data_IF_366407197402
#
_entry.id   IF_366407197402
#
_cell.length_a   1.000
_cell.length_b   1.000
_cell.length_c   1.000
_cell.angle_alpha   90.00
_cell.angle_beta   90.00
_cell.angle_gamma   90.00
#
_symmetry.space_group_name_H-M   'P 1'
#
loop_
_entity.id
_entity.type
_entity.pdbx_description
1 polymer ?
#
# COMPACT_ATOMS: atom_id res chain seq x y z
N UNK A 1 -28.39 -29.71 8.23
CA UNK A 1 -28.32 -28.66 8.70
C UNK A 1 -29.36 -27.62 9.19
N UNK A 2 -29.45 -28.06 10.03
CA UNK A 2 -30.47 -27.10 11.11
C UNK A 2 -30.41 -25.50 11.12
N UNK A 3 -30.96 -24.73 10.64
CA UNK A 3 -31.42 -23.14 10.89
C UNK A 3 -31.83 -22.70 11.69
N UNK A 4 -31.39 -22.16 13.12
CA UNK A 4 -32.59 -22.08 13.86
C UNK A 4 -32.56 -19.94 13.92
N UNK A 5 -33.79 -19.39 13.90
CA UNK A 5 -34.09 -18.25 13.95
C UNK A 5 -34.07 -17.45 15.19
N UNK A 6 -34.09 -18.45 16.42
CA UNK A 6 -34.44 -18.03 17.44
C UNK A 6 -34.69 -19.17 18.43
N UNK A 7 -35.22 -18.75 19.92
CA UNK A 7 -34.78 -19.84 21.06
C UNK A 7 -35.80 -20.98 20.45
N UNK A 8 -36.06 -22.15 20.93
CA UNK A 8 -37.25 -23.28 21.13
C UNK A 8 -38.31 -22.39 21.53
N UNK A 9 -39.98 -22.23 20.76
CA UNK A 9 -41.16 -21.98 20.87
C UNK A 9 -41.35 -23.47 21.88
N UNK A 10 -43.23 -23.00 22.72
CA UNK A 10 -43.33 -24.34 23.36
C UNK A 10 -44.18 -25.16 22.17
N UNK A 11 -44.25 -24.86 20.93
CA UNK A 11 -44.66 -25.83 20.04
C UNK A 11 -43.80 -26.50 19.31
N UNK A 12 -42.60 -26.06 19.48
CA UNK A 12 -41.20 -26.89 18.79
C UNK A 12 -40.78 -27.98 19.58
N UNK A 13 -40.83 -29.00 18.82
CA UNK A 13 -40.08 -30.62 19.46
C UNK A 13 -38.58 -30.15 19.37
N UNK A 14 -37.92 -29.52 18.66
CA UNK A 14 -36.36 -29.03 18.86
C UNK A 14 -35.90 -28.09 18.90
N UNK A 15 -35.04 -27.78 19.01
CA UNK A 15 -34.32 -26.30 19.08
C UNK A 15 -33.83 -26.08 20.48
N UNK A 16 -32.80 -24.71 20.08
CA UNK A 16 -31.54 -24.60 21.50
C UNK A 16 -32.96 -23.46 22.45
N UNK A 17 -32.56 -24.11 23.41
CA UNK A 17 -33.10 -23.57 24.58
C UNK A 17 -32.95 -21.65 25.29
N UNK A 18 -31.89 -21.03 24.79
CA UNK A 18 -31.26 -20.13 25.03
C UNK A 18 -30.86 -19.77 23.63
N UNK A 19 -30.82 -18.42 23.04
CA UNK A 19 -30.44 -17.56 21.67
C UNK A 19 -29.68 -17.10 21.95
N UNK A 20 -28.25 -17.07 21.76
CA UNK A 20 -27.32 -15.44 21.93
C UNK A 20 -26.99 -15.09 20.99
N UNK A 21 -27.23 -13.55 20.67
CA UNK A 21 -26.24 -12.98 19.92
C UNK A 21 -25.47 -11.72 20.03
N UNK A 22 -24.47 -11.93 19.42
CA UNK A 22 -23.05 -11.61 19.86
C UNK A 22 -22.43 -10.26 18.81
N UNK A 23 -22.80 -8.86 18.53
CA UNK A 23 -22.66 -7.99 18.36
C UNK A 23 -21.08 -8.03 18.36
N UNK A 24 -19.70 -8.24 17.10
CA UNK A 24 -18.35 -7.54 17.04
C UNK A 24 -18.47 -6.52 15.99
N UNK A 25 -18.71 -5.15 16.71
CA UNK A 25 -17.98 -4.20 15.85
C UNK A 25 -16.71 -3.56 14.89
N UNK A 26 -15.99 -4.13 16.44
CA UNK A 26 -14.54 -4.09 15.92
C UNK A 26 -14.11 -2.70 15.24
N UNK A 27 -15.05 -1.87 15.09
CA UNK A 27 -14.77 -0.32 14.63
C UNK A 27 -15.11 -0.84 13.14
N UNK A 28 -15.89 -1.71 12.57
CA UNK A 28 -16.52 -1.66 11.12
C UNK A 28 -17.65 -0.56 10.70
N UNK A 29 -18.25 -0.35 11.70
CA UNK A 29 -19.05 1.14 12.01
C UNK A 29 -18.50 1.97 11.70
N UNK A 30 -17.38 2.55 12.28
CA UNK A 30 -16.67 3.77 11.70
C UNK A 30 -16.35 3.88 10.41
N UNK A 31 -15.75 2.49 9.85
CA UNK A 31 -15.72 2.36 8.74
C UNK A 31 -16.35 2.34 7.48
N UNK A 32 -17.70 1.93 7.81
CA UNK A 32 -19.01 2.74 7.44
C UNK A 32 -19.24 3.68 6.69
N UNK A 33 -19.24 4.35 8.32
CA UNK A 33 -19.47 5.93 7.71
C UNK A 33 -18.25 6.57 7.26
N UNK A 34 -16.92 6.36 6.86
CA UNK A 34 -15.70 6.46 6.67
C UNK A 34 -15.30 6.20 4.96
N UNK A 35 -14.54 7.28 4.55
CA UNK A 35 -13.99 6.97 3.30
C UNK A 35 -13.34 5.40 2.83
N UNK A 36 -13.03 4.89 3.83
CA UNK A 36 -13.05 2.86 3.54
C UNK A 36 -14.10 2.36 3.35
N UNK A 37 -15.60 2.88 3.54
CA UNK A 37 -16.07 1.54 3.40
C UNK A 37 -16.35 0.92 2.58
N UNK A 38 -15.34 1.13 1.37
CA UNK A 38 -15.07 -0.18 0.28
C UNK A 38 -14.96 -1.03 0.73
N UNK A 39 -13.91 -1.39 1.44
CA UNK A 39 -13.31 -2.42 2.22
C UNK A 39 -14.81 -3.10 2.79
N UNK A 40 -15.32 -3.10 3.59
CA UNK A 40 -16.40 -3.51 4.06
C UNK A 40 -16.80 -4.70 2.99
N UNK A 41 -16.84 -4.57 1.56
CA UNK A 41 -17.57 -5.33 0.84
C UNK A 41 -16.55 -6.11 0.28
N UNK A 42 -15.15 -6.73 1.47
CA UNK A 42 -14.38 -7.96 1.03
C UNK A 42 -14.71 -9.21 1.10
N UNK A 43 -14.83 -10.14 0.09
CA UNK A 43 -15.02 -11.29 0.53
C UNK A 43 -14.28 -12.08 0.71
N UNK A 44 -13.02 -11.88 0.99
CA UNK A 44 -11.86 -12.49 1.32
C UNK A 44 -11.41 -13.43 0.48
N UNK A 45 -11.56 -13.46 -0.59
CA UNK A 45 -11.03 -14.46 -1.82
C UNK A 45 -9.29 -14.75 -2.23
N UNK A 46 -8.69 -13.26 -1.70
CA UNK A 46 -7.68 -13.66 -1.65
C UNK A 46 -6.75 -13.47 -3.24
N UNK A 47 -7.49 -13.19 -4.18
CA UNK A 47 -7.00 -12.61 -5.35
C UNK A 47 -6.06 -11.39 -5.60
N UNK A 48 -6.39 -10.36 -4.79
CA UNK A 48 -5.47 -9.37 -4.70
C UNK A 48 -3.84 -9.44 -3.93
N UNK A 49 -3.62 -11.36 -3.12
CA UNK A 49 -2.16 -11.85 -2.60
C UNK A 49 -1.95 -12.12 -3.86
N UNK A 50 -2.19 -12.85 -4.96
CA UNK A 50 -1.38 -13.89 -5.95
C UNK A 50 -1.11 -12.66 -7.05
N UNK A 51 -1.40 -11.31 -6.75
CA UNK A 51 -0.83 -10.54 -8.00
C UNK A 51 0.05 -9.42 -7.21
N UNK A 52 0.20 -9.18 -5.75
CA UNK A 52 0.79 -8.59 -4.99
C UNK A 52 2.37 -8.82 -4.90
N UNK A 53 3.38 -8.32 -5.67
CA UNK A 53 4.79 -8.52 -5.69
C UNK A 53 5.80 -8.32 -4.46
N UNK A 54 4.97 -7.73 -3.65
CA UNK A 54 5.44 -7.53 -2.30
C UNK A 54 5.03 -8.92 -1.53
N UNK A 55 3.59 -9.05 -1.31
CA UNK A 55 2.85 -10.34 -0.55
C UNK A 55 4.13 -12.08 -1.46
N UNK A 56 4.33 -11.91 -2.94
CA UNK A 56 4.75 -12.82 -3.51
C UNK A 56 5.96 -12.98 -2.77
N UNK A 57 7.27 -11.69 -2.50
CA UNK A 57 8.42 -11.75 -2.30
C UNK A 57 8.70 -11.93 -0.44
N UNK A 58 7.74 -11.72 0.17
CA UNK A 58 8.42 -11.70 1.39
C UNK A 58 7.24 -12.91 2.25
N UNK A 59 6.05 -12.92 1.78
CA UNK A 59 4.92 -13.74 2.10
C UNK A 59 3.74 -12.92 3.22
N UNK A 60 3.04 -14.30 3.99
CA UNK A 60 1.89 -13.49 4.88
C UNK A 60 2.74 -13.09 5.86
N UNK A 61 3.20 -14.00 6.84
CA UNK A 61 3.96 -13.49 7.91
C UNK A 61 4.51 -12.25 8.37
N UNK A 62 5.66 -12.02 7.21
CA UNK A 62 6.23 -10.41 7.19
C UNK A 62 4.73 -9.05 8.06
N UNK A 63 3.69 -9.24 7.43
CA UNK A 63 2.75 -8.14 7.70
C UNK A 63 2.70 -7.85 9.19
N UNK A 64 2.94 -9.38 9.96
CA UNK A 64 2.78 -9.36 11.61
C UNK A 64 0.79 -9.48 12.04
N UNK A 65 0.45 -9.96 10.96
CA UNK A 65 -1.09 -9.71 11.43
C UNK A 65 -1.74 -10.55 10.79
N UNK A 66 -3.17 -11.28 11.21
CA UNK A 66 -4.03 -12.24 10.54
C UNK A 66 -4.36 -11.75 8.92
N UNK A 67 -4.25 -10.02 9.30
CA UNK A 67 -4.84 -9.76 7.44
C UNK A 67 -3.73 -9.49 6.99
N UNK A 68 -3.12 -10.72 5.41
CA UNK A 68 -1.99 -9.96 5.14
C UNK A 68 -1.98 -9.32 3.36
N UNK A 69 -1.26 -9.16 2.51
CA UNK A 69 -1.39 -8.61 1.81
C UNK A 69 -2.19 -7.70 1.66
N UNK A 70 -2.54 -6.48 0.28
CA UNK A 70 -3.03 -5.29 0.20
C UNK A 70 -4.14 -5.28 0.44
N UNK A 71 -5.16 -6.15 1.11
CA UNK A 71 -6.43 -6.35 1.71
C UNK A 71 -5.74 -5.72 3.41
N UNK A 72 -4.94 -6.58 3.64
CA UNK A 72 -4.40 -6.05 5.04
C UNK A 72 -4.06 -5.43 5.12
N UNK A 73 -3.02 -4.42 4.79
CA UNK A 73 -2.36 -3.51 4.59
C UNK A 73 -3.24 -1.91 4.46
N UNK A 74 -4.60 -2.43 4.20
CA UNK A 74 -5.39 -1.22 3.95
C UNK A 74 -6.29 -2.10 5.82
N UNK A 75 -6.69 -2.70 6.02
CA UNK A 75 -7.31 -3.26 7.35
C UNK A 75 -6.77 -3.08 8.55
N UNK A 76 -5.74 -3.78 8.59
CA UNK A 76 -4.62 -3.10 9.57
C UNK A 76 -4.91 -2.03 10.51
N UNK A 77 -4.61 -0.88 9.91
CA UNK A 77 -4.38 0.04 10.58
C UNK A 77 -5.82 1.12 10.97
N UNK A 78 -6.52 0.43 10.27
CA UNK A 78 -8.39 0.82 10.23
C UNK A 78 -8.34 -0.41 11.83
N UNK A 79 -8.02 -0.98 12.30
CA UNK A 79 -9.00 -2.22 13.23
C UNK A 79 -7.59 -2.00 14.31
N UNK A 80 -6.37 -1.95 14.12
CA UNK A 80 -5.63 -1.29 15.50
C UNK A 80 -4.90 -0.01 15.77
N UNK A 81 -4.51 0.75 14.37
CA UNK A 81 -4.59 2.16 14.41
C UNK A 81 -3.16 1.86 13.65
N UNK A 82 -2.40 3.40 13.78
CA UNK A 82 -1.11 3.22 12.57
C UNK A 82 0.43 2.75 13.54
N UNK A 83 0.10 2.64 14.64
CA UNK A 83 1.20 2.70 15.79
C UNK A 83 2.28 1.22 15.59
N UNK A 84 1.50 -0.06 15.67
CA UNK A 84 2.05 -1.42 14.87
C UNK A 84 1.99 -1.28 13.12
N UNK A 85 1.49 -0.51 12.96
CA UNK A 85 0.88 -0.61 11.26
C UNK A 85 1.41 0.04 10.33
N UNK A 86 2.44 1.25 10.66
CA UNK A 86 2.96 2.57 9.37
C UNK A 86 3.55 1.72 8.30
N UNK A 87 3.87 0.58 8.55
CA UNK A 87 5.00 0.25 7.17
C UNK A 87 4.27 -0.24 6.22
N UNK A 88 2.87 -0.77 6.64
CA UNK A 88 1.57 -1.99 5.85
C UNK A 88 1.89 -0.89 4.56
N UNK A 89 0.97 0.35 4.33
CA UNK A 89 0.58 1.21 3.38
C UNK A 89 1.86 1.48 2.82
N UNK A 90 3.18 1.68 3.42
CA UNK A 90 4.57 1.97 3.06
C UNK A 90 4.89 1.53 1.77
N UNK A 91 4.74 -0.34 1.99
CA UNK A 91 5.54 -1.43 1.53
C UNK A 91 5.09 -1.44 -0.11
N UNK A 92 3.72 -0.79 0.07
CA UNK A 92 3.43 -0.93 -1.69
C UNK A 92 3.56 -0.50 -2.74
N UNK A 93 4.06 -1.17 -3.53
CA UNK A 93 4.60 -0.73 -4.91
C UNK A 93 3.43 0.40 -6.03
N UNK A 94 1.66 0.51 -5.44
CA UNK A 94 1.38 0.90 -6.02
C UNK A 94 0.85 0.71 -7.43
N UNK A 95 1.45 -0.75 -8.11
CA UNK A 95 0.91 -0.65 -9.13
C UNK A 95 -0.42 -1.50 -9.81
N UNK A 96 -1.36 -1.17 -8.72
CA UNK A 96 -3.07 -1.21 -9.23
C UNK A 96 -3.07 -2.79 -9.63
N UNK A 97 -2.51 -3.95 -9.62
CA UNK A 97 -3.10 -4.88 -9.92
C UNK A 97 -4.14 -5.73 -9.52
N UNK A 98 -4.04 -5.67 -7.33
CA UNK A 98 -4.62 -5.86 -6.22
C UNK A 98 -6.55 -4.83 -6.45
N UNK A 99 -6.05 -4.02 -6.89
CA UNK A 99 -7.45 -2.81 -7.74
C UNK A 99 -7.92 -3.56 -8.71
N UNK A 100 -7.48 -4.30 -9.65
CA UNK A 100 -7.72 -4.68 -11.04
C UNK A 100 -8.42 -5.91 -11.16
N UNK A 101 -7.61 -6.93 -10.12
CA UNK A 101 -8.14 -8.53 -9.93
C UNK A 101 -9.33 -8.93 -9.06
N UNK A 102 -9.63 -7.42 -8.63
CA UNK A 102 -10.83 -7.72 -7.35
C UNK A 102 -12.10 -7.78 -7.50
N UNK A 103 -12.66 -8.81 -7.37
CA UNK A 103 -14.08 -9.28 -7.73
C UNK A 103 -15.10 -8.54 -7.54
N UNK A 104 -15.29 -7.54 -6.54
CA UNK A 104 -16.10 -7.05 -5.67
C UNK A 104 -15.87 -5.62 -5.45
N UNK A 105 -14.31 -5.29 -6.86
CA UNK A 105 -14.43 -4.00 -7.25
C UNK A 105 -13.69 -2.98 -5.66
N UNK A 106 -12.58 -3.57 -4.93
CA UNK A 106 -12.18 -2.63 -3.82
C UNK A 106 -10.99 -1.58 -4.53
N UNK A 107 -11.08 -0.55 -4.94
CA UNK A 107 -10.35 0.18 -5.16
C UNK A 107 -8.38 0.76 -4.24
N UNK A 108 -8.27 -1.18 -3.82
CA UNK A 108 -7.17 -1.40 -2.88
C UNK A 108 -5.86 -0.30 -2.70
N UNK A 109 -5.46 0.07 -3.70
CA UNK A 109 -4.19 1.23 -4.56
C UNK A 109 -4.39 2.37 -4.01
N UNK A 110 -5.85 3.31 -3.98
CA UNK A 110 -6.38 4.41 -3.49
C UNK A 110 -6.01 4.34 -2.31
N UNK A 111 -7.10 3.29 -1.60
CA UNK A 111 -6.81 3.20 -0.07
C UNK A 111 -5.55 3.21 0.86
N UNK A 112 -5.00 2.87 0.18
CA UNK A 112 -3.74 2.32 0.35
C UNK A 112 -2.49 4.13 0.60
N UNK A 113 -3.04 4.34 -0.91
CA UNK A 113 -2.45 6.24 -0.88
C UNK A 113 -3.34 6.95 -0.31
N UNK A 114 -4.50 6.64 0.48
CA UNK A 114 -5.20 7.55 1.68
C UNK A 114 -4.24 7.13 2.66
N UNK A 115 -4.14 5.70 3.12
CA UNK A 115 -3.57 5.78 4.42
C UNK A 115 -2.07 6.77 4.53
N UNK A 116 -1.04 6.72 3.45
CA UNK A 116 0.03 7.49 3.30
C UNK A 116 -0.05 8.74 3.16
N UNK A 117 -1.50 9.20 2.65
CA UNK A 117 -1.80 10.90 3.46
C UNK A 117 -1.83 11.39 4.46
N UNK A 118 -2.76 10.29 5.14
CA UNK A 118 -3.13 10.12 6.35
C UNK A 118 -1.82 10.13 7.55
N UNK A 119 -1.28 9.31 7.28
CA UNK A 119 0.45 9.06 8.14
C UNK A 119 1.26 10.44 7.74
N UNK A 120 0.84 11.03 6.74
CA UNK A 120 1.66 12.66 6.25
C UNK A 120 1.02 13.60 7.32
N UNK A 121 -0.29 13.65 7.30
CA UNK A 121 -1.04 14.34 7.82
C UNK A 121 -1.05 14.38 9.07
N UNK A 122 -0.70 13.48 10.28
CA UNK A 122 -0.19 12.71 11.26
C UNK A 122 1.00 13.18 11.66
N UNK A 123 1.67 13.55 10.72
CA UNK A 123 3.27 13.44 11.21
C UNK A 123 3.77 12.21 11.35
N UNK A 124 3.45 10.83 11.21
CA UNK A 124 3.98 9.53 11.37
C UNK A 124 5.22 9.15 10.82
N UNK A 125 5.84 10.22 9.70
CA UNK A 125 6.52 10.30 8.78
C UNK A 125 7.99 11.19 9.41
N UNK A 126 8.92 10.65 9.52
CA UNK A 126 10.17 11.08 9.83
C UNK A 126 10.33 12.74 9.38
N UNK A 127 10.88 12.99 9.73
CA UNK A 127 11.21 14.85 9.46
C UNK A 127 11.99 15.05 8.42
N UNK A 128 13.06 14.54 8.31
CA UNK A 128 14.20 14.29 7.08
C UNK A 128 12.78 13.93 6.04
N UNK A 129 12.69 12.39 5.57
CA UNK A 129 11.52 12.46 4.63
C UNK A 129 11.15 13.56 4.49
N UNK A 130 10.07 14.14 5.34
CA UNK A 130 9.33 15.09 5.33
C UNK A 130 9.99 16.10 4.34
N UNK A 131 10.83 16.52 4.60
CA UNK A 131 11.36 17.70 3.90
C UNK A 131 12.12 17.50 2.71
N UNK A 132 12.41 16.19 2.28
CA UNK A 132 13.26 15.89 1.20
C UNK A 132 11.55 16.32 0.10
N UNK A 133 10.38 14.97 0.90
CA UNK A 133 9.20 15.27 -0.28
C UNK A 133 8.74 16.26 -0.58
N UNK A 134 8.98 17.53 0.46
CA UNK A 134 8.87 19.08 0.25
C UNK A 134 9.39 19.57 -0.17
N UNK A 135 10.93 19.04 -0.94
CA UNK A 135 11.95 20.44 -1.30
C UNK A 135 11.44 19.38 -2.61
N UNK A 136 11.99 18.30 -2.73
CA UNK A 136 11.22 17.59 -4.72
C UNK A 136 9.69 18.25 -4.95
N UNK A 137 8.93 18.45 -3.90
CA UNK A 137 8.29 18.77 -4.94
C UNK A 137 7.91 20.41 -5.15
N UNK A 138 8.35 21.13 -4.49
CA UNK A 138 8.60 22.58 -4.81
C UNK A 138 9.73 22.55 -6.21
N UNK A 139 10.77 21.83 -6.13
CA UNK A 139 11.17 21.63 -7.72
C UNK A 139 10.34 20.96 -8.44
N UNK A 140 9.82 20.13 -8.13
CA UNK A 140 8.78 19.46 -9.61
C UNK A 140 7.47 20.31 -10.18
N UNK A 141 7.40 21.06 -9.73
CA UNK A 141 6.21 22.04 -9.82
C UNK A 141 6.58 22.93 -10.53
N UNK A 142 8.27 23.21 -10.41
CA UNK A 142 8.73 24.30 -11.33
C UNK A 142 9.49 23.99 -12.69
N UNK A 143 8.85 23.87 -13.65
CA UNK A 143 9.12 22.93 -14.71
C UNK A 143 11.31 23.24 -14.88
N UNK A 144 11.07 25.12 -15.36
CA UNK A 144 12.69 25.75 -15.84
C UNK A 144 13.69 24.97 -14.76
N UNK A 145 13.15 24.96 -13.15
CA UNK A 145 14.26 25.08 -12.37
C UNK A 145 14.53 23.72 -12.39
N UNK A 146 13.51 22.75 -12.57
CA UNK A 146 13.75 21.19 -12.77
C UNK A 146 14.65 20.41 -13.88
N UNK A 147 14.63 20.89 -14.99
CA UNK A 147 15.15 21.13 -16.19
C UNK A 147 16.56 21.53 -15.76
N UNK A 148 16.52 22.94 -15.51
CA UNK A 148 18.01 22.62 -15.03
C UNK A 148 19.09 22.21 -14.38
N UNK A 149 18.01 21.89 -13.23
CA UNK A 149 18.81 21.33 -12.08
C UNK A 149 19.01 19.54 -12.74
N UNK A 150 18.46 19.07 -13.31
CA UNK A 150 18.54 17.97 -13.86
C UNK A 150 19.83 17.45 -15.08
N UNK A 151 19.46 19.15 -16.04
CA UNK A 151 20.46 18.83 -17.12
C UNK A 151 22.00 18.46 -16.86
N UNK A 152 22.66 19.55 -16.08
CA UNK A 152 24.09 19.03 -15.70
C UNK A 152 24.73 17.36 -15.03
N UNK A 153 23.49 16.40 -14.15
CA UNK A 153 23.39 14.85 -13.30
C UNK A 153 23.36 13.99 -14.72
N UNK A 154 22.26 14.53 -15.36
CA UNK A 154 21.62 13.90 -17.23
C UNK A 154 23.20 14.14 -18.05
N UNK A 155 24.07 14.89 -17.76
CA UNK A 155 24.72 15.48 -19.23
C UNK A 155 25.99 14.30 -18.33
N UNK A 156 26.23 14.92 -17.22
CA UNK A 156 27.34 14.26 -16.63
C UNK A 156 27.74 12.37 -16.94
N UNK A 157 26.19 12.28 -16.75
CA UNK A 157 26.18 10.33 -16.30
C UNK A 157 25.78 10.27 -18.24
N UNK A 158 25.78 10.69 -19.05
CA UNK A 158 25.53 10.23 -20.58
C UNK A 158 27.22 10.34 -21.11
N UNK A 159 27.76 11.37 -20.44
CA UNK A 159 29.34 11.71 -21.13
C UNK A 159 30.10 10.17 -20.44
N UNK A 160 29.60 9.90 -19.21
CA UNK A 160 30.73 8.75 -18.71
C UNK A 160 29.97 8.25 -19.12
N UNK A 161 28.65 7.43 -19.47
CA UNK A 161 28.60 6.04 -19.78
C UNK A 161 28.57 6.09 -21.56
N UNK A 162 28.28 7.04 -22.23
CA UNK A 162 28.23 7.44 -23.29
C UNK A 162 29.23 6.17 -24.43
N UNK A 163 30.39 5.58 -23.92
CA UNK A 163 31.22 4.89 -24.83
C UNK A 163 31.01 3.22 -24.18
N UNK A 164 29.97 2.88 -23.15
CA UNK A 164 29.47 2.28 -22.83
C UNK A 164 28.48 1.59 -23.03
N UNK A 165 27.49 2.55 -23.41
CA UNK A 165 26.16 2.50 -23.12
C UNK A 165 25.18 1.90 -21.51
N UNK A 166 26.24 2.09 -20.95
CA UNK A 166 25.92 1.71 -19.30
C UNK A 166 26.83 2.50 -18.15
N UNK A 167 26.17 2.52 -17.32
CA UNK A 167 27.25 3.05 -15.90
C UNK A 167 27.33 2.14 -15.09
N UNK A 168 28.52 1.40 -14.36
CA UNK A 168 28.06 0.15 -13.51
C UNK A 168 28.48 0.36 -12.28
N UNK A 169 28.87 1.90 -11.96
CA UNK A 169 28.61 2.72 -10.37
C UNK A 169 28.28 3.78 -10.61
N UNK A 170 27.09 4.27 -9.84
CA UNK A 170 26.55 5.68 -9.34
C UNK A 170 26.94 6.22 -8.13
N UNK A 171 27.47 7.44 -7.69
CA UNK A 171 27.49 7.86 -6.66
C UNK A 171 25.82 7.66 -5.95
N UNK A 172 26.05 7.10 -4.79
CA UNK A 172 24.82 7.57 -3.81
C UNK A 172 23.87 6.41 -4.00
N UNK A 173 23.76 5.76 -5.13
CA UNK A 173 23.10 4.88 -5.88
C UNK A 173 23.54 3.40 -5.86
N UNK A 174 24.92 2.94 -4.92
CA UNK A 174 25.10 1.32 -4.60
C UNK A 174 23.99 0.71 -4.69
N UNK A 175 22.92 0.58 -3.99
CA UNK A 175 21.67 -0.50 -3.46
C UNK A 175 21.15 -0.67 -5.24
N UNK A 176 21.74 -0.24 -5.93
CA UNK A 176 20.89 -0.27 -7.05
C UNK A 176 22.21 -0.78 -8.60
N UNK A 177 23.46 -0.41 -8.84
CA UNK A 177 24.61 -0.49 -8.98
C UNK A 177 25.46 -1.87 -8.81
N UNK A 178 24.96 -1.81 -7.41
CA UNK A 178 25.80 -3.43 -7.01
C UNK A 178 25.62 -4.83 -7.41
N UNK A 179 24.02 -4.70 -8.28
CA UNK A 179 23.53 -5.83 -8.82
C UNK A 179 23.34 -5.81 -10.26
N UNK A 180 23.30 -4.82 -10.85
CA UNK A 180 22.63 -4.52 -12.13
C UNK A 180 23.62 -3.19 -12.75
N UNK A 181 23.64 -3.11 -13.98
CA UNK A 181 24.07 -2.05 -14.52
C UNK A 181 22.90 -1.27 -14.98
N UNK A 182 23.12 0.65 -14.92
CA UNK A 182 22.52 1.43 -15.14
C UNK A 182 22.35 1.97 -16.50
N UNK A 183 21.33 1.75 -17.57
CA UNK A 183 21.43 2.27 -18.39
C UNK A 183 21.45 4.02 -19.23
N UNK A 184 22.78 4.02 -19.45
CA UNK A 184 23.15 5.42 -19.99
C UNK A 184 22.13 6.38 -19.91
N UNK A 185 21.44 7.66 -19.54
CA UNK A 185 20.22 8.51 -20.20
C UNK A 185 20.73 9.00 -21.76
N UNK A 186 19.93 9.41 -22.16
CA UNK A 186 19.97 10.00 -23.81
C UNK A 186 20.60 11.44 -23.45
N UNK A 187 21.14 11.91 -22.83
CA UNK A 187 22.12 13.31 -22.07
C UNK A 187 21.37 14.60 -22.40
N UNK A 188 19.50 14.65 -22.13
CA UNK A 188 18.72 15.48 -22.37
C UNK A 188 17.77 15.35 -21.42
N UNK A 189 16.83 16.25 -20.91
CA UNK A 189 15.53 15.80 -20.30
C UNK A 189 14.73 16.08 -20.92
N UNK A 190 13.48 15.59 -21.28
CA UNK A 190 11.93 15.86 -22.04
C UNK A 190 11.59 16.77 -22.37
#
# INVERSE_FOLDING_TARGET
>A
TSLYSGPRQDTDSEGPEAYHVVLLDNGRSTMLGGGYRSMLRCIRCGACLNHCPVYSAIGGHAYGWVYSGPMGSVLTPLLNGFDDSVDLPNACTLNGRCKAVCPVRIPLSDLLLKHRLEQYRRRLTPLFGRFLVRAWAWFATRPRLYQGLMALPLWLMHWRGHRRGALEHIPFAGGWTDSRDFPTPAGRSF
#
